data_IF_308305726234
#
_entry.id   IF_308305726234
#
_cell.length_a   1.000
_cell.length_b   1.000
_cell.length_c   1.000
_cell.angle_alpha   90.00
_cell.angle_beta   90.00
_cell.angle_gamma   90.00
#
_symmetry.space_group_name_H-M   'P 1'
#
loop_
_entity.id
_entity.type
_entity.pdbx_description
1 polymer ?
#
# COMPACT_ATOMS: atom_id res chain seq x y z
N UNK A 1 9.37 12.60 2.91
CA UNK A 1 8.88 13.19 1.38
C UNK A 1 7.88 12.63 1.48
N UNK A 2 6.89 13.51 0.52
CA UNK A 2 5.27 12.62 0.27
C UNK A 2 5.43 11.68 -1.11
N UNK A 3 4.45 10.72 -0.63
CA UNK A 3 4.62 9.42 -1.60
C UNK A 3 3.32 9.33 -1.86
N UNK A 4 2.40 9.42 -3.35
CA UNK A 4 1.32 9.29 -3.76
C UNK A 4 0.61 7.61 -3.11
N UNK A 5 -0.29 7.70 -2.33
CA UNK A 5 -0.93 6.25 -2.35
C UNK A 5 -2.65 6.11 -2.50
N UNK A 6 -2.41 4.92 -3.65
CA UNK A 6 -3.75 4.59 -3.38
C UNK A 6 -4.60 3.25 -2.53
N UNK A 7 -5.90 3.25 -1.66
CA UNK A 7 -6.12 1.75 -0.75
C UNK A 7 -6.93 1.31 -2.05
N UNK A 8 -6.55 0.06 -2.92
CA UNK A 8 -7.21 -0.67 -3.60
C UNK A 8 -8.32 -2.03 -3.43
N UNK A 9 -9.37 -1.02 -3.73
CA UNK A 9 -10.77 -1.95 -3.46
C UNK A 9 -10.55 -3.04 -4.31
N UNK A 10 -11.41 -4.31 -4.35
CA UNK A 10 -11.31 -5.87 -5.07
C UNK A 10 -12.51 -5.39 -5.99
N UNK A 11 -11.66 -4.54 -7.40
CA UNK A 11 -12.36 -4.57 -8.28
C UNK A 11 -11.67 -5.85 -8.97
N UNK A 12 -12.67 -7.12 -9.82
CA UNK A 12 -12.81 -8.05 -10.55
C UNK A 12 -11.31 -8.72 -10.29
N UNK A 13 -10.91 -9.83 -10.02
CA UNK A 13 -9.98 -10.74 -9.77
C UNK A 13 -9.01 -10.55 -11.03
N UNK A 14 -7.72 -10.05 -10.71
CA UNK A 14 -6.52 -9.71 -11.27
C UNK A 14 -6.22 -11.44 -11.57
N UNK A 15 -5.69 -11.33 -13.10
CA UNK A 15 -4.53 -12.99 -12.83
C UNK A 15 -3.27 -13.08 -12.11
N UNK A 16 -2.42 -12.03 -11.17
CA UNK A 16 -1.82 -12.12 -10.52
C UNK A 16 -2.46 -12.43 -9.06
N UNK A 17 -3.66 -12.71 -8.63
CA UNK A 17 -4.10 -13.42 -7.30
C UNK A 17 -3.59 -14.89 -7.15
N UNK A 18 -2.35 -15.04 -7.60
CA UNK A 18 -1.70 -16.49 -7.13
C UNK A 18 -0.86 -16.09 -6.08
N UNK A 19 -0.36 -14.46 -5.88
CA UNK A 19 0.74 -14.40 -4.98
C UNK A 19 -0.03 -13.92 -3.86
N UNK A 20 -1.24 -13.49 -3.87
CA UNK A 20 -2.17 -13.04 -2.91
C UNK A 20 -3.27 -14.33 -2.35
N UNK A 21 -2.98 -15.46 -3.22
CA UNK A 21 -4.01 -16.53 -2.62
C UNK A 21 -4.20 -16.47 -0.48
N UNK A 22 -2.75 -16.37 -0.16
CA UNK A 22 -2.75 -17.32 0.95
C UNK A 22 -2.25 -16.24 2.35
N UNK A 23 -3.07 -14.42 1.94
CA UNK A 23 -3.00 -13.55 2.98
C UNK A 23 -4.77 -13.55 3.66
N UNK A 24 -5.37 -14.53 3.51
CA UNK A 24 -6.56 -14.71 4.59
C UNK A 24 -7.57 -14.18 5.28
N UNK A 25 -7.93 -13.84 6.22
CA UNK A 25 -9.01 -12.63 6.35
C UNK A 25 -8.81 -12.54 7.99
N UNK A 26 -8.84 -11.40 9.01
CA UNK A 26 -8.11 -11.06 9.97
C UNK A 26 -9.22 -10.58 10.93
N UNK A 27 -9.99 -11.13 11.28
CA UNK A 27 -11.19 -10.72 12.87
C UNK A 27 -12.25 -10.46 11.33
N UNK A 28 -12.62 -11.43 10.96
CA UNK A 28 -13.43 -11.17 9.64
C UNK A 28 -13.27 -9.78 8.55
N UNK A 29 -12.64 -9.04 8.75
CA UNK A 29 -11.99 -8.53 7.84
C UNK A 29 -11.34 -8.43 6.69
N UNK A 30 -10.58 -8.25 5.65
CA UNK A 30 -9.92 -8.46 4.50
C UNK A 30 -9.11 -7.62 4.85
N UNK A 31 -8.02 -8.21 4.37
CA UNK A 31 -6.54 -7.10 4.40
C UNK A 31 -6.89 -6.19 3.56
N UNK A 32 -6.42 -5.21 3.82
CA UNK A 32 -6.09 -3.81 3.03
C UNK A 32 -5.05 -4.04 2.57
N UNK A 33 -4.95 -3.39 0.51
CA UNK A 33 -4.23 -3.48 -0.69
C UNK A 33 -3.72 -1.75 -0.31
N UNK A 34 -2.84 -1.81 -0.49
CA UNK A 34 -2.23 -0.39 -0.44
C UNK A 34 -1.26 -0.45 -1.75
N UNK A 35 -1.53 0.49 -2.61
CA UNK A 35 -0.35 0.80 -3.59
C UNK A 35 0.73 2.12 -3.22
N UNK A 36 1.73 2.38 -3.04
CA UNK A 36 3.06 3.53 -3.16
C UNK A 36 3.11 3.97 -4.65
N UNK A 37 2.69 4.75 -5.03
CA UNK A 37 3.04 4.94 -6.82
C UNK A 37 4.82 5.66 -7.17
N UNK A 38 5.25 4.84 -8.35
CA UNK A 38 6.13 5.20 -8.58
C UNK A 38 5.88 6.38 -9.40
N UNK A 39 6.84 7.76 -9.49
CA UNK A 39 7.31 8.71 -9.89
C UNK A 39 7.98 9.10 -10.62
N UNK A 40 8.33 10.14 -11.36
CA UNK A 40 9.70 10.52 -11.89
C UNK A 40 10.89 10.67 -10.90
N UNK A 41 12.30 10.39 -10.73
CA UNK A 41 12.80 10.41 -9.79
C UNK A 41 12.46 9.62 -8.81
N UNK A 42 11.47 8.93 -8.35
CA UNK A 42 11.10 7.04 -7.28
C UNK A 42 10.65 6.32 -8.13
N UNK A 43 11.30 5.05 -7.33
CA UNK A 43 10.89 3.93 -7.91
C UNK A 43 10.24 3.30 -6.65
N UNK A 44 9.25 2.97 -6.54
CA UNK A 44 8.50 2.64 -5.65
C UNK A 44 9.25 1.10 -4.96
N UNK A 45 9.34 0.14 -6.20
CA UNK A 45 9.53 -0.91 -5.94
C UNK A 45 11.07 -0.96 -5.31
N UNK A 46 11.82 -0.31 -5.98
CA UNK A 46 13.34 -0.17 -5.80
C UNK A 46 14.32 0.59 -4.63
N UNK A 47 13.62 1.80 -4.15
CA UNK A 47 13.84 2.88 -3.22
C UNK A 47 13.14 2.69 -1.81
N UNK A 48 11.87 2.17 -1.94
CA UNK A 48 11.53 1.75 -0.56
C UNK A 48 12.26 0.90 0.11
N UNK A 49 12.20 0.83 1.54
CA UNK A 49 12.34 -0.39 2.17
C UNK A 49 11.23 -0.82 3.00
N UNK A 50 10.56 -1.67 2.35
CA UNK A 50 9.78 -2.78 2.75
C UNK A 50 9.32 -3.04 4.02
N UNK A 51 10.29 -3.26 4.60
CA UNK A 51 10.09 -3.91 6.19
C UNK A 51 10.11 -2.55 6.69
N UNK A 52 10.38 -1.43 6.48
CA UNK A 52 9.86 0.03 7.34
C UNK A 52 8.75 0.40 7.25
N UNK A 53 7.55 0.07 6.41
CA UNK A 53 6.33 0.46 6.09
C UNK A 53 5.21 0.19 7.35
N UNK A 54 4.73 1.59 7.34
CA UNK A 54 3.69 1.17 8.55
C UNK A 54 2.23 1.74 7.80
N UNK A 55 1.00 1.25 8.27
CA UNK A 55 0.41 1.86 7.66
C UNK A 55 -1.48 1.86 9.13
N UNK A 56 -2.21 2.55 8.84
CA UNK A 56 -3.02 2.65 10.11
C UNK A 56 -3.63 4.21 10.13
N UNK A 57 -4.31 4.43 10.80
CA UNK A 57 -5.38 5.66 11.76
C UNK A 57 -4.21 6.94 11.30
N UNK A 58 -2.92 6.72 12.20
CA UNK A 58 -1.65 7.72 11.76
C UNK A 58 -0.78 7.35 11.24
N UNK A 59 -0.13 6.21 10.72
CA UNK A 59 0.26 5.36 10.06
C UNK A 59 1.69 5.13 10.69
N UNK A 60 1.39 5.35 11.92
CA UNK A 60 2.78 4.66 12.81
C UNK A 60 2.40 2.86 13.42
N UNK A 61 0.95 2.19 12.54
CA UNK A 61 1.18 1.12 13.28
C UNK A 61 1.46 0.15 12.28
N UNK A 62 2.14 -1.02 12.73
CA UNK A 62 2.73 -1.84 12.61
C UNK A 62 1.21 -3.19 12.24
N UNK A 63 1.16 -2.84 11.05
CA UNK A 63 -0.07 -3.68 10.23
C UNK A 63 0.40 -3.93 8.93
N UNK A 64 1.77 -4.24 8.78
CA UNK A 64 2.64 -4.96 7.08
C UNK A 64 2.13 -6.35 7.48
N UNK A 65 1.68 -7.13 6.40
CA UNK A 65 1.74 -8.28 6.10
C UNK A 65 3.10 -8.75 4.92
N UNK A 66 2.90 -8.49 4.00
CA UNK A 66 3.97 -8.32 2.90
C UNK A 66 3.52 -7.30 1.98
N UNK A 67 4.91 -7.08 0.92
CA UNK A 67 4.59 -6.62 -0.31
C UNK A 67 4.72 -7.63 -1.36
N UNK A 68 3.74 -6.82 -2.68
CA UNK A 68 4.03 -8.08 -3.65
C UNK A 68 5.95 -8.03 -4.72
N UNK A 69 6.36 -9.24 -4.91
CA UNK A 69 7.66 -9.66 -5.22
C UNK A 69 7.55 -8.51 -6.49
N UNK A 70 6.28 -8.72 -7.04
CA UNK A 70 6.20 -8.12 -8.62
C UNK A 70 4.99 -6.79 -8.50
N UNK A 71 5.49 -5.77 -8.97
CA UNK A 71 4.78 -4.72 -8.34
C UNK A 71 3.77 -4.03 -9.85
N UNK A 72 2.78 -3.55 -9.14
CA UNK A 72 1.52 -3.80 -10.43
C UNK A 72 1.49 -2.55 -11.04
N UNK A 73 1.09 -2.20 -12.24
CA UNK A 73 0.33 -0.79 -12.68
C UNK A 73 -0.46 -0.74 -12.26
N UNK A 74 -0.71 0.23 -11.34
CA UNK A 74 -2.11 0.69 -10.46
C UNK A 74 -2.44 1.42 -11.70
N UNK A 75 -4.20 1.77 -12.64
CA UNK A 75 -4.32 2.80 -12.99
C UNK A 75 -4.94 3.87 -12.74
N UNK A 76 -4.06 5.02 -12.69
CA UNK A 76 -3.86 6.39 -12.23
C UNK A 76 -4.79 7.14 -13.31
N UNK A 77 -5.27 8.07 -13.21
CA UNK A 77 -6.30 8.87 -14.37
C UNK A 77 -5.49 9.42 -14.99
N UNK A 78 -5.57 9.14 -15.77
CA UNK A 78 -4.73 10.40 -17.10
C UNK A 78 -3.01 9.90 -17.01
N UNK A 79 -2.81 8.72 -16.25
CA UNK A 79 -0.98 8.46 -16.70
C UNK A 79 -1.04 6.95 -17.24
N UNK A 80 -0.92 7.17 -18.10
CA UNK A 80 -0.60 6.05 -19.50
C UNK A 80 0.58 5.25 -19.08
N UNK A 81 1.87 5.99 -18.77
CA UNK A 81 3.05 5.57 -18.81
C UNK A 81 4.07 5.53 -17.57
N UNK A 82 3.32 5.44 -16.55
CA UNK A 82 4.27 5.29 -15.17
C UNK A 82 4.95 3.85 -15.07
N UNK A 83 6.04 4.12 -14.22
CA UNK A 83 6.60 3.04 -14.00
C UNK A 83 6.02 1.84 -12.68
N UNK A 84 6.48 0.81 -12.62
CA UNK A 84 5.25 -0.07 -11.47
C UNK A 84 5.45 0.33 -10.62
N UNK A 85 3.88 -0.08 -9.77
CA UNK A 85 3.99 0.70 -8.45
C UNK A 85 4.30 -0.76 -7.69
N UNK A 86 4.54 -0.15 -6.08
CA UNK A 86 4.47 -0.89 -4.95
C UNK A 86 3.57 -1.20 -4.53
N UNK A 87 2.80 -2.57 -4.22
CA UNK A 87 1.81 -3.00 -3.85
C UNK A 87 1.75 -3.69 -2.47
N UNK A 88 1.03 -3.12 -1.38
CA UNK A 88 1.61 -4.10 -0.04
C UNK A 88 0.15 -4.33 0.27
N UNK A 89 0.28 -5.19 1.07
CA UNK A 89 -0.69 -5.52 2.38
C UNK A 89 -0.81 -5.44 3.70
N UNK A 90 -1.49 -5.11 4.17
CA UNK A 90 -1.75 -4.70 5.62
C UNK A 90 -3.27 -4.91 6.18
N UNK A 91 -2.96 -5.59 7.56
CA UNK A 91 -3.42 -6.36 8.63
C UNK A 91 -4.73 -5.06 8.93
N UNK A 92 -5.96 -5.06 8.51
CA UNK A 92 -7.10 -3.91 8.99
C UNK A 92 -7.66 -3.94 10.38
N UNK A 93 -7.05 -5.51 11.60
CA UNK A 93 -6.91 -5.73 13.28
C UNK A 93 -6.41 -4.88 13.58
N UNK A 94 -4.98 -4.22 13.19
CA UNK A 94 -3.63 -3.96 13.70
C UNK A 94 -3.85 -2.26 13.44
N UNK A 95 -4.16 -2.01 11.90
CA UNK A 95 -4.19 -0.44 11.35
C UNK A 95 -5.42 0.46 12.55
N UNK A 96 -5.81 -0.01 13.28
CA UNK A 96 -6.57 1.05 14.27
C UNK A 96 -7.58 1.91 13.28
N UNK A 97 -8.05 1.10 12.42
CA UNK A 97 -9.37 1.89 11.69
C UNK A 97 -10.71 1.79 12.17
N UNK A 98 -11.39 2.74 12.65
CA UNK A 98 -12.58 2.82 13.10
C UNK A 98 -13.63 3.26 12.50
N UNK A 99 -14.78 2.91 12.41
CA UNK A 99 -15.95 3.33 11.36
C UNK A 99 -15.80 4.68 11.80
N UNK A 100 -15.89 5.07 10.47
CA UNK A 100 -16.27 6.75 9.92
C UNK A 100 -15.31 7.25 9.56
N UNK A 101 -13.52 6.25 9.74
CA UNK A 101 -12.46 7.08 9.19
C UNK A 101 -12.34 6.97 7.61
N UNK A 102 -12.27 8.41 7.47
CA UNK A 102 -12.07 8.40 5.24
C UNK A 102 -10.88 8.32 4.79
N UNK A 103 -9.66 7.94 5.60
CA UNK A 103 -8.61 8.12 5.12
C UNK A 103 -7.52 7.24 5.93
N UNK A 104 -6.12 6.94 5.63
CA UNK A 104 -5.54 6.27 6.47
C UNK A 104 -4.28 6.96 5.74
N UNK A 105 -2.85 7.13 6.69
CA UNK A 105 -1.80 7.43 6.52
C UNK A 105 -1.17 5.82 6.45
N UNK A 106 0.25 6.04 5.35
CA UNK A 106 1.27 5.12 5.10
C UNK A 106 2.52 5.84 5.64
N UNK A 107 3.40 5.36 6.24
CA UNK A 107 4.47 5.83 6.80
C UNK A 107 5.69 4.54 6.48
N UNK A 108 7.01 4.90 6.43
CA UNK A 108 8.48 4.19 6.25
C UNK A 108 9.16 5.27 5.59
N UNK A 109 10.16 4.50 5.00
CA UNK A 109 11.71 5.13 4.74
C UNK A 109 11.97 4.41 3.49
N UNK A 110 12.72 5.32 2.28
CA UNK A 110 13.30 4.25 1.05
C UNK A 110 14.73 3.95 1.74
N UNK A 111 15.49 2.74 0.98
CA UNK A 111 16.53 2.06 1.45
C UNK A 111 17.74 3.09 2.05
N UNK A 112 17.90 4.28 1.34
CA UNK A 112 18.61 5.57 1.66
C UNK A 112 18.34 6.34 2.86
N UNK A 113 17.29 5.76 3.68
CA UNK A 113 16.93 6.57 4.62
C UNK A 113 16.15 7.68 5.11
N UNK A 114 15.56 8.08 3.57
CA UNK A 114 14.57 8.98 3.74
C UNK A 114 13.63 8.82 4.29
N UNK A 115 12.70 9.17 5.26
CA UNK A 115 11.27 9.44 5.31
C UNK A 115 10.23 9.39 4.04
N UNK A 116 9.59 8.22 4.30
CA UNK A 116 7.95 8.69 3.14
C UNK A 116 6.72 8.21 3.89
N UNK A 117 6.04 9.27 3.58
CA UNK A 117 4.69 9.52 4.02
C UNK A 117 3.61 9.62 3.00
N UNK A 118 2.31 9.21 3.06
CA UNK A 118 1.40 9.78 1.94
C UNK A 118 -0.08 9.25 2.69
N UNK A 119 -0.91 9.48 2.50
CA UNK A 119 -2.59 9.49 2.70
C UNK A 119 -3.13 8.89 1.47
N UNK A 120 -3.95 8.09 2.04
CA UNK A 120 -4.89 7.20 1.22
C UNK A 120 -6.72 7.22 1.54
N UNK A 121 -7.68 7.47 0.54
CA UNK A 121 -8.97 7.88 1.12
C UNK A 121 -9.57 6.45 1.15
N UNK A 122 -10.22 5.93 2.56
CA UNK A 122 -10.62 4.63 2.70
C UNK A 122 -11.92 4.70 2.09
N UNK A 123 -12.42 3.67 1.40
CA UNK A 123 -13.34 3.51 0.52
C UNK A 123 -14.39 2.10 1.14
#
# INVERSE_FOLDING_TARGET
MTVMITTLHKGKKDKDEDDDADLGTYNGKKKIAVAIHSMEGFNAMEDVDQNSLTFGATGDEDSLLKCKKKGKRVKLDGIKDHEKDLVCYFRPDRANLIEGDMSATLKGRTKDGKEIAGSGILR
#
